data_IF_320341605586
#
_entry.id   IF_320341605586
#
_cell.length_a   1.000
_cell.length_b   1.000
_cell.length_c   1.000
_cell.angle_alpha   90.00
_cell.angle_beta   90.00
_cell.angle_gamma   90.00
#
_symmetry.space_group_name_H-M   'P 1'
#
loop_
_entity.id
_entity.type
_entity.pdbx_description
1 polymer ?
#
# COMPACT_ATOMS: atom_id res chain seq x y z
N UNK A 1 17.01 6.69 -15.10
CA UNK A 1 16.57 5.77 -14.14
C UNK A 1 16.53 6.66 -13.13
N UNK A 2 16.59 8.36 -12.90
CA UNK A 2 16.12 9.45 -12.12
C UNK A 2 14.62 9.53 -11.95
N UNK A 3 13.75 9.60 -13.21
CA UNK A 3 12.29 9.58 -13.27
C UNK A 3 12.14 8.72 -12.78
N UNK A 4 12.52 7.35 -13.30
CA UNK A 4 11.79 6.02 -12.79
C UNK A 4 11.55 5.76 -11.41
N UNK A 5 12.98 6.30 -10.52
CA UNK A 5 13.04 6.14 -9.58
C UNK A 5 12.16 7.24 -8.52
N UNK A 6 11.80 8.53 -9.09
CA UNK A 6 11.42 9.69 -9.03
C UNK A 6 10.08 9.51 -8.94
N UNK A 7 9.64 8.45 -9.36
CA UNK A 7 7.94 8.15 -9.84
C UNK A 7 7.49 6.87 -8.87
N UNK A 8 8.13 6.33 -8.57
CA UNK A 8 8.43 4.99 -7.52
C UNK A 8 8.58 5.67 -6.28
N UNK A 9 9.28 6.66 -5.80
CA UNK A 9 9.10 7.45 -4.70
C UNK A 9 7.76 8.47 -4.25
N UNK A 10 7.54 8.88 -5.52
CA UNK A 10 5.96 9.81 -5.52
C UNK A 10 5.34 8.67 -5.77
N UNK A 11 5.10 7.33 -5.85
CA UNK A 11 4.02 6.31 -5.77
C UNK A 11 3.69 6.07 -3.95
N UNK A 12 5.27 5.49 -3.54
CA UNK A 12 5.41 5.20 -2.49
C UNK A 12 4.74 6.20 -0.94
N UNK A 13 5.23 7.88 -1.48
CA UNK A 13 5.08 8.83 -0.71
C UNK A 13 3.33 9.37 -0.64
N UNK A 14 2.50 8.61 -1.84
CA UNK A 14 1.07 8.97 -1.66
C UNK A 14 0.55 8.43 -1.46
N UNK A 15 1.14 7.07 -1.47
CA UNK A 15 0.75 5.87 -0.77
C UNK A 15 0.20 5.64 0.95
N UNK A 16 1.41 6.42 1.43
CA UNK A 16 1.68 6.93 3.05
C UNK A 16 0.96 7.76 3.08
N UNK A 17 0.38 8.77 2.37
CA UNK A 17 -0.30 9.94 2.63
C UNK A 17 -2.00 9.67 2.58
N UNK A 18 -2.08 8.04 1.92
CA UNK A 18 -3.28 7.88 1.58
C UNK A 18 -3.52 7.22 2.29
N UNK A 19 -3.15 6.11 2.95
CA UNK A 19 -2.89 5.51 4.45
C UNK A 19 -3.58 6.32 5.15
N UNK A 20 -2.44 7.40 5.72
CA UNK A 20 -2.71 7.99 6.53
C UNK A 20 -4.02 8.97 6.72
N UNK A 21 -4.39 9.39 5.64
CA UNK A 21 -5.76 10.27 5.60
C UNK A 21 -7.15 8.90 5.68
N UNK A 22 -6.67 8.21 5.26
CA UNK A 22 -7.81 6.98 4.98
C UNK A 22 -8.08 6.59 6.93
N UNK A 23 -7.12 5.98 7.45
CA UNK A 23 -6.65 5.72 8.55
C UNK A 23 -6.99 6.74 9.79
N UNK A 24 -6.56 8.03 9.56
CA UNK A 24 -6.75 9.33 10.85
C UNK A 24 -6.18 8.74 11.89
N UNK A 25 -4.72 7.88 11.49
CA UNK A 25 -4.20 7.08 12.65
C UNK A 25 -4.60 6.12 13.24
N UNK A 26 -5.88 5.51 12.80
CA UNK A 26 -6.71 4.91 13.87
C UNK A 26 -6.62 3.29 12.96
N UNK A 27 -6.53 3.16 12.24
CA UNK A 27 -6.26 2.23 11.28
C UNK A 27 -7.84 2.05 9.96
N UNK A 28 -7.09 1.54 8.87
CA UNK A 28 -7.87 1.88 7.60
C UNK A 28 -9.77 1.19 7.90
N UNK A 29 -10.59 2.02 7.45
CA UNK A 29 -12.01 1.75 7.14
C UNK A 29 -11.84 1.32 5.66
N UNK A 30 -11.96 -0.12 6.25
CA UNK A 30 -11.83 -1.36 5.21
C UNK A 30 -11.43 -2.62 5.67
N UNK A 31 -10.68 -2.21 6.48
CA UNK A 31 -9.76 -3.48 7.71
C UNK A 31 -11.03 -4.08 8.25
N UNK A 32 -11.82 -4.80 8.08
CA UNK A 32 -12.73 -5.78 8.64
C UNK A 32 -11.76 -5.91 10.41
N UNK A 33 -11.91 -5.31 11.47
CA UNK A 33 -11.83 -5.76 12.78
C UNK A 33 -13.00 -6.20 13.73
N UNK A 34 -12.49 -7.83 13.15
CA UNK A 34 -13.84 -8.36 14.10
C UNK A 34 -13.30 -8.52 15.80
N UNK A 35 -14.47 -7.81 16.13
CA UNK A 35 -13.60 -8.53 18.02
C UNK A 35 -15.00 -9.20 18.35
N UNK A 36 -14.87 -10.67 19.17
CA UNK A 36 -15.93 -11.40 19.44
C UNK A 36 -15.33 -11.55 21.56
N UNK A 37 -15.99 -11.30 22.30
CA UNK A 37 -15.14 -11.58 23.83
C UNK A 37 -13.48 -11.12 23.34
N UNK A 38 -12.62 -12.12 23.87
CA UNK A 38 -11.45 -12.07 23.95
C UNK A 38 -10.69 -12.34 22.71
N UNK A 39 -11.13 -12.71 21.28
CA UNK A 39 -10.87 -12.27 20.18
C UNK A 39 -10.62 -11.16 19.32
N UNK A 40 -9.62 -10.55 18.95
CA UNK A 40 -9.66 -9.78 17.62
C UNK A 40 -8.76 -10.62 16.90
N UNK A 41 -10.07 -10.15 15.83
CA UNK A 41 -9.17 -10.99 14.14
C UNK A 41 -9.30 -9.46 13.54
N UNK A 42 -8.61 -9.05 12.58
CA UNK A 42 -8.16 -8.19 11.83
C UNK A 42 -7.43 -8.05 10.42
N UNK A 43 -8.54 -8.15 9.41
CA UNK A 43 -8.48 -8.28 8.13
C UNK A 43 -7.72 -7.15 7.29
N UNK A 44 -6.36 -7.03 7.31
CA UNK A 44 -6.30 -5.64 6.48
C UNK A 44 -6.51 -6.25 5.02
N UNK A 45 -7.49 -6.12 4.55
CA UNK A 45 -8.08 -6.09 3.38
C UNK A 45 -7.50 -4.79 2.07
N UNK A 46 -8.42 -3.87 2.85
CA UNK A 46 -7.28 -2.46 2.22
C UNK A 46 -6.22 -2.18 1.84
N UNK A 47 -5.76 -3.04 2.90
CA UNK A 47 -3.67 -2.66 3.09
C UNK A 47 -3.22 -3.64 2.13
N UNK A 48 -3.97 -4.60 2.12
CA UNK A 48 -3.22 -6.21 1.14
C UNK A 48 -3.65 -5.29 -0.44
N UNK A 49 -4.36 -4.73 -0.74
CA UNK A 49 -4.79 -4.59 -2.18
C UNK A 49 -3.48 -3.59 -2.61
N UNK A 50 -3.94 -2.26 -1.64
CA UNK A 50 -3.12 -1.15 -1.70
C UNK A 50 -1.42 -2.02 -2.32
N UNK A 51 -0.84 -2.97 -0.87
CA UNK A 51 0.55 -2.92 -0.80
C UNK A 51 0.53 -4.10 -2.88
N UNK A 52 -0.35 -4.78 -2.67
CA UNK A 52 -0.22 -5.62 -4.08
C UNK A 52 0.29 -4.55 -5.15
N UNK A 53 -0.66 -3.24 -5.31
CA UNK A 53 -0.30 -2.41 -6.39
C UNK A 53 0.59 -1.68 -6.53
N UNK A 54 1.24 -0.97 -5.77
CA UNK A 54 2.41 -0.51 -4.98
C UNK A 54 3.61 -1.86 -5.79
N UNK A 55 3.25 -2.99 -5.35
CA UNK A 55 4.56 -3.85 -5.82
C UNK A 55 4.31 -4.33 -7.41
N UNK A 56 3.45 -4.09 -7.62
CA UNK A 56 3.26 -4.34 -8.95
C UNK A 56 3.77 -3.02 -9.98
N UNK A 57 3.30 -1.90 -9.14
CA UNK A 57 4.08 -0.94 -10.18
C UNK A 57 5.85 -1.17 -10.45
N UNK A 58 5.61 -1.11 -9.10
CA UNK A 58 7.40 -0.89 -8.82
C UNK A 58 8.38 -2.26 -9.72
N UNK A 59 7.86 -3.51 -9.47
CA UNK A 59 7.75 -4.87 -10.47
C UNK A 59 7.94 -4.69 -11.43
N UNK A 60 7.08 -4.19 -12.13
CA UNK A 60 6.81 -3.48 -13.62
C UNK A 60 7.69 -2.41 -14.08
N UNK A 61 8.30 -1.62 -13.31
CA UNK A 61 8.63 -0.60 -13.52
C UNK A 61 10.55 -1.14 -13.35
N UNK A 62 10.56 -1.73 -12.79
CA UNK A 62 12.30 -3.08 -12.85
C UNK A 62 12.43 -3.35 -13.68
N UNK A 63 11.37 -4.25 -13.72
CA UNK A 63 11.20 -5.37 -15.29
C UNK A 63 11.60 -4.47 -16.58
N UNK A 64 10.84 -3.44 -16.65
CA UNK A 64 10.93 -2.58 -17.54
C UNK A 64 12.18 -2.01 -17.83
N UNK A 65 12.95 -2.04 -16.91
CA UNK A 65 14.09 -1.35 -16.63
C UNK A 65 15.21 -2.34 -16.92
N UNK A 66 15.21 -3.62 -16.64
CA UNK A 66 15.96 -4.84 -17.40
C UNK A 66 15.93 -5.04 -18.51
N UNK A 67 14.80 -4.82 -18.86
CA UNK A 67 14.45 -4.88 -20.64
C UNK A 67 15.09 -4.19 -21.20
N UNK A 68 15.84 -3.07 -20.99
CA UNK A 68 16.54 -1.64 -21.67
C UNK A 68 17.79 -2.09 -21.55
#
# INVERSE_FOLDING_TARGET
MLVGIGLALAAFGALLLLVERLTGGKGLPGDVAWQRGNVRVYLPIASSILLSLVLTIALNLLARWWRR
#
